data_IF_236534682250
#
_entry.id   IF_236534682250
#
_cell.length_a   1.000
_cell.length_b   1.000
_cell.length_c   1.000
_cell.angle_alpha   90.00
_cell.angle_beta   90.00
_cell.angle_gamma   90.00
#
_symmetry.space_group_name_H-M   'P 1'
#
loop_
_entity.id
_entity.type
_entity.pdbx_description
1 polymer ?
#
# COMPACT_ATOMS: atom_id res chain seq x y z
N UNK A 1 -31.87 -11.84 -27.03
CA UNK A 1 -31.33 -12.09 -25.76
C UNK A 1 -29.83 -12.69 -26.43
N UNK A 2 -30.03 -13.21 -27.62
CA UNK A 2 -28.69 -13.90 -28.00
C UNK A 2 -27.53 -13.00 -28.10
N UNK A 3 -27.82 -11.81 -29.22
CA UNK A 3 -27.31 -10.58 -30.11
C UNK A 3 -27.06 -9.66 -28.49
N UNK A 4 -27.16 -9.35 -27.84
CA UNK A 4 -26.89 -8.71 -26.61
C UNK A 4 -25.69 -9.22 -26.18
N UNK A 5 -25.65 -10.51 -25.52
CA UNK A 5 -24.81 -11.52 -24.89
C UNK A 5 -22.84 -11.20 -25.80
N UNK A 6 -23.44 -11.04 -27.24
CA UNK A 6 -22.54 -11.39 -28.11
C UNK A 6 -21.75 -10.10 -28.37
N UNK A 7 -22.52 -9.01 -27.79
CA UNK A 7 -22.31 -7.50 -28.20
C UNK A 7 -21.20 -7.46 -26.52
N UNK A 8 -21.79 -8.21 -25.36
CA UNK A 8 -21.22 -7.77 -24.48
C UNK A 8 -19.80 -8.47 -24.21
N UNK A 9 -19.58 -9.80 -24.84
CA UNK A 9 -18.41 -10.25 -24.87
C UNK A 9 -17.75 -9.74 -26.15
N UNK A 10 -18.18 -9.19 -27.16
CA UNK A 10 -17.36 -8.11 -28.07
C UNK A 10 -16.57 -6.57 -27.05
N UNK A 11 -17.39 -6.52 -26.45
CA UNK A 11 -16.92 -5.23 -25.25
C UNK A 11 -16.08 -5.50 -24.47
N UNK A 12 -15.77 -6.99 -23.63
CA UNK A 12 -15.57 -7.28 -22.86
C UNK A 12 -13.90 -7.38 -23.34
N UNK A 13 -13.43 -8.21 -24.50
CA UNK A 13 -12.29 -8.12 -25.21
C UNK A 13 -11.96 -7.07 -25.32
N UNK A 14 -11.89 -5.85 -25.42
CA UNK A 14 -11.16 -4.44 -25.81
C UNK A 14 -11.00 -3.71 -24.22
N UNK A 15 -10.78 -4.34 -22.71
CA UNK A 15 -10.45 -3.94 -22.07
C UNK A 15 -8.92 -4.89 -21.51
N UNK A 16 -8.11 -3.93 -21.94
CA UNK A 16 -6.53 -3.44 -21.25
C UNK A 16 -6.56 -3.60 -19.99
N UNK A 17 -6.32 -4.77 -18.65
CA UNK A 17 -6.10 -4.32 -17.48
C UNK A 17 -4.88 -3.04 -17.61
N UNK A 18 -5.45 -2.30 -17.01
CA UNK A 18 -3.99 -0.89 -16.48
C UNK A 18 -3.76 -1.36 -15.61
N UNK A 19 -2.65 -1.58 -15.73
CA UNK A 19 -1.43 -1.96 -14.67
C UNK A 19 -0.70 -0.40 -14.06
N UNK A 20 -2.09 -0.47 -12.88
CA UNK A 20 -1.82 1.05 -11.95
C UNK A 20 -0.46 0.27 -11.15
N UNK A 21 0.91 1.21 -10.83
CA UNK A 21 1.74 0.67 -9.88
C UNK A 21 1.31 1.21 -9.09
N UNK A 22 0.62 0.23 -8.42
CA UNK A 22 0.17 0.29 -6.78
C UNK A 22 0.79 -1.12 -5.91
N UNK A 23 2.10 -0.53 -5.48
CA UNK A 23 2.29 -1.46 -4.77
C UNK A 23 1.39 -1.65 -3.15
N UNK A 24 0.95 -3.43 -3.46
CA UNK A 24 -0.40 -3.13 -2.25
C UNK A 24 -0.16 -4.18 -1.22
N UNK A 25 -0.10 -4.31 0.03
CA UNK A 25 -0.55 -5.30 0.87
C UNK A 25 -1.12 -5.08 1.78
N UNK A 26 -2.00 -6.27 2.23
CA UNK A 26 -3.25 -7.20 2.66
C UNK A 26 -3.04 -7.67 3.61
N UNK A 27 -3.17 -7.51 4.99
CA UNK A 27 -2.56 -8.40 6.06
C UNK A 27 -4.15 -8.03 7.26
N UNK A 28 -3.91 -9.06 8.59
CA UNK A 28 -5.12 -8.65 9.63
C UNK A 28 -4.19 -7.95 10.76
N UNK A 29 -4.61 -7.46 11.38
CA UNK A 29 -4.32 -6.15 12.75
C UNK A 29 -3.74 -7.37 13.69
N UNK A 30 -2.60 -7.04 14.01
CA UNK A 30 -2.08 -8.23 14.93
C UNK A 30 -2.59 -8.05 16.31
N UNK A 31 -2.70 -8.95 17.42
CA UNK A 31 -2.52 -8.68 18.69
C UNK A 31 -2.01 -7.71 19.41
N UNK A 32 -2.61 -6.86 19.88
CA UNK A 32 -1.80 -5.82 20.95
C UNK A 32 -0.82 -6.09 21.60
N UNK A 33 0.51 -5.42 21.10
CA UNK A 33 1.60 -5.23 21.68
C UNK A 33 1.61 -4.50 23.04
N UNK A 34 2.28 -5.32 24.13
CA UNK A 34 2.47 -3.95 24.92
C UNK A 34 3.86 -3.10 24.75
N UNK A 35 4.05 -2.44 24.15
CA UNK A 35 5.53 -1.23 23.74
C UNK A 35 5.83 -0.62 24.85
N UNK A 36 6.92 -0.79 25.59
CA UNK A 36 7.53 -0.11 26.68
C UNK A 36 7.54 1.38 26.34
N UNK A 37 7.37 2.16 27.29
CA UNK A 37 7.40 3.64 27.07
C UNK A 37 8.61 4.47 27.66
N UNK A 38 9.80 3.71 27.47
CA UNK A 38 11.14 3.68 28.09
C UNK A 38 11.77 4.19 26.83
N UNK A 39 12.40 5.37 26.51
CA UNK A 39 12.99 5.72 25.88
C UNK A 39 14.31 4.71 25.48
N UNK A 40 14.43 4.35 23.72
CA UNK A 40 14.04 5.41 23.13
C UNK A 40 12.67 4.45 23.01
N UNK A 41 11.76 5.42 22.76
CA UNK A 41 10.23 5.29 22.25
C UNK A 41 10.23 4.90 20.62
N UNK A 42 8.66 4.23 19.93
CA UNK A 42 8.36 5.07 19.29
C UNK A 42 8.74 6.04 18.30
N UNK A 43 8.13 7.02 19.21
CA UNK A 43 8.04 8.28 18.77
C UNK A 43 9.21 8.66 18.55
N UNK A 44 10.28 8.36 19.42
CA UNK A 44 11.90 8.91 18.98
C UNK A 44 12.32 8.30 17.41
N UNK A 45 11.90 8.08 16.87
CA UNK A 45 12.49 7.34 15.77
C UNK A 45 12.18 8.38 14.26
N UNK A 46 10.85 9.16 14.87
CA UNK A 46 10.72 10.03 13.51
C UNK A 46 10.34 9.28 12.30
N UNK A 47 9.15 8.09 12.46
CA UNK A 47 8.80 7.62 11.30
C UNK A 47 7.45 8.07 10.93
N UNK A 48 7.17 8.33 9.75
CA UNK A 48 5.23 8.87 9.51
C UNK A 48 4.75 7.45 10.13
N UNK A 49 3.53 8.15 11.11
CA UNK A 49 2.35 7.31 11.56
C UNK A 49 1.19 7.25 10.50
N UNK A 50 0.39 6.15 9.94
CA UNK A 50 -0.87 6.13 9.74
C UNK A 50 -1.61 5.39 11.00
N UNK A 51 -2.61 5.85 10.73
CA UNK A 51 -4.17 5.43 11.59
C UNK A 51 -5.40 4.79 10.80
N UNK A 52 -6.46 3.97 11.52
CA UNK A 52 -7.88 4.28 10.97
C UNK A 52 -8.76 5.69 10.82
N UNK A 53 -8.27 6.51 11.79
CA UNK A 53 -8.36 8.28 11.44
C UNK A 53 -7.75 8.83 10.51
N UNK A 54 -6.22 8.52 10.52
CA UNK A 54 -5.36 9.17 9.94
C UNK A 54 -5.05 8.44 8.71
N UNK A 55 -5.49 7.81 7.59
CA UNK A 55 -5.60 6.59 6.81
C UNK A 55 -4.43 6.71 5.54
N UNK A 56 -4.34 8.17 4.95
CA UNK A 56 -3.83 8.74 4.28
C UNK A 56 -2.49 9.77 3.89
N UNK A 57 -1.73 9.92 3.76
CA UNK A 57 -0.43 10.58 3.94
C UNK A 57 0.13 10.89 2.72
N UNK A 58 0.48 12.07 1.98
CA UNK A 58 1.31 12.61 0.73
C UNK A 58 2.58 12.58 1.29
N UNK A 59 3.61 12.28 1.04
CA UNK A 59 4.84 12.41 0.84
C UNK A 59 5.98 12.06 -0.03
N UNK A 60 7.50 12.09 -0.05
CA UNK A 60 8.53 12.07 -1.15
C UNK A 60 8.44 10.35 -0.87
N UNK A 61 8.75 9.51 -1.57
CA UNK A 61 8.77 8.67 -1.98
C UNK A 61 10.71 8.56 -2.43
N UNK A 62 11.53 7.88 -2.26
CA UNK A 62 12.70 7.71 -2.68
C UNK A 62 12.59 6.08 -4.10
N UNK A 63 11.98 6.52 -5.07
CA UNK A 63 11.79 5.43 -6.41
C UNK A 63 13.32 5.25 -6.74
N UNK A 64 13.99 4.00 -6.50
CA UNK A 64 15.20 3.98 -7.38
C UNK A 64 14.60 2.25 -8.07
N UNK A 65 15.30 1.82 -9.44
CA UNK A 65 14.62 1.44 -10.43
C UNK A 65 16.17 0.12 -10.42
N UNK A 66 15.22 -1.15 -10.58
CA UNK A 66 16.74 -2.14 -10.39
C UNK A 66 17.85 -2.23 -10.94
N UNK A 67 19.16 -2.79 -10.39
CA UNK A 67 20.20 -2.58 -11.66
C UNK A 67 20.66 -4.26 -11.43
N UNK A 68 21.64 -4.16 -12.32
CA UNK A 68 22.72 -5.45 -12.12
C UNK A 68 23.25 -5.70 -10.71
N UNK A 69 23.54 -4.85 -10.33
CA UNK A 69 24.20 -4.47 -8.86
C UNK A 69 23.24 -4.44 -7.88
N UNK A 70 22.12 -4.16 -7.68
CA UNK A 70 21.25 -3.87 -6.62
C UNK A 70 19.75 -4.43 -7.64
N UNK A 71 19.06 -5.32 -7.19
CA UNK A 71 17.43 -5.63 -7.50
C UNK A 71 16.56 -5.29 -6.76
N UNK A 72 17.38 -4.74 -6.07
CA UNK A 72 15.58 -3.77 -4.55
C UNK A 72 15.88 -2.29 -4.95
N UNK A 73 14.47 -1.74 -4.93
CA UNK A 73 14.69 -0.59 -5.18
C UNK A 73 15.26 0.40 -3.26
N UNK A 74 14.73 1.00 -2.88
CA UNK A 74 14.43 2.48 -1.72
C UNK A 74 14.17 1.68 -0.76
N UNK A 75 14.33 1.19 0.60
CA UNK A 75 13.69 0.92 1.55
C UNK A 75 12.91 2.37 2.14
N UNK A 76 12.11 2.48 2.97
CA UNK A 76 11.09 3.10 3.37
C UNK A 76 10.19 2.52 4.55
N UNK A 77 10.10 3.53 5.72
CA UNK A 77 9.16 2.61 6.84
C UNK A 77 8.59 3.33 7.27
N UNK A 78 6.86 2.81 7.77
CA UNK A 78 6.13 4.00 7.96
C UNK A 78 5.46 2.73 9.80
N UNK A 79 4.55 3.71 10.41
CA UNK A 79 4.17 3.05 11.63
C UNK A 79 2.69 3.13 11.38
N UNK A 80 2.10 1.14 11.53
CA UNK A 80 0.23 1.27 11.61
C UNK A 80 0.28 1.12 12.36
N UNK A 81 -0.71 2.22 13.31
CA UNK A 81 -0.39 2.06 14.86
C UNK A 81 -2.51 2.44 15.22
N UNK A 82 -2.94 1.60 16.04
CA UNK A 82 -4.42 1.45 16.78
C UNK A 82 -5.07 1.24 15.44
N UNK A 83 -4.55 -0.34 15.01
CA UNK A 83 -5.03 -1.16 14.15
C UNK A 83 -6.21 -1.93 15.14
N UNK A 84 -7.43 -2.56 14.72
CA UNK A 84 -8.05 -3.88 15.15
C UNK A 84 -7.63 -4.96 15.49
N UNK A 85 -7.21 -6.07 16.41
CA UNK A 85 -6.62 -7.77 16.21
C UNK A 85 -7.78 -7.98 15.29
N UNK A 86 -7.58 -9.06 14.32
CA UNK A 86 -7.66 -9.53 13.27
C UNK A 86 -8.58 -8.49 12.04
N UNK A 87 -8.99 -7.68 12.43
CA UNK A 87 -9.38 -6.83 10.99
C UNK A 87 -8.50 -7.02 9.63
N UNK A 88 -9.30 -7.05 8.93
CA UNK A 88 -8.47 -7.01 7.64
C UNK A 88 -8.23 -5.49 7.17
N UNK A 89 -6.90 -4.98 6.79
CA UNK A 89 -6.30 -3.43 6.26
C UNK A 89 -5.36 -4.09 4.86
N UNK A 90 -5.79 -3.07 4.24
CA UNK A 90 -4.96 -2.65 3.17
C UNK A 90 -3.99 -1.77 2.89
N UNK A 91 -3.05 -1.53 3.16
CA UNK A 91 -2.16 -0.82 2.27
C UNK A 91 -1.70 -0.60 1.06
N UNK A 92 -1.39 0.96 0.76
CA UNK A 92 -1.47 0.86 -1.13
C UNK A 92 -0.11 2.44 -0.87
N UNK A 93 0.16 1.95 -1.91
CA UNK A 93 1.46 2.86 -2.23
C UNK A 93 0.84 3.13 -3.91
N UNK A 94 0.20 4.49 -3.58
CA UNK A 94 -0.29 4.88 -4.80
C UNK A 94 0.71 6.07 -5.59
N UNK A 95 1.39 5.75 -6.31
CA UNK A 95 2.39 6.70 -7.48
C UNK A 95 1.20 7.43 -7.95
N UNK A 96 1.91 8.82 -8.23
CA UNK A 96 1.04 9.58 -9.25
C UNK A 96 1.83 9.27 -10.64
N UNK A 97 1.02 9.24 -11.19
CA UNK A 97 1.39 8.69 -13.11
C UNK A 97 1.96 10.41 -13.02
N UNK A 98 2.85 10.45 -13.08
CA UNK A 98 3.43 11.88 -13.77
C UNK A 98 3.63 12.03 -15.15
N UNK A 99 3.23 12.27 -16.22
CA UNK A 99 3.54 12.89 -17.23
C UNK A 99 4.75 13.77 -17.71
#
# INVERSE_FOLDING_TARGET
MVPQLLLCLFMGMGISPASANVEKTIFLGPEPVNIPQQHPTLSDLNIDLLTPETWSLRTHLEAIFPTAESEKGKSTWLILDNLTESQRYEVRICWLATI
#
